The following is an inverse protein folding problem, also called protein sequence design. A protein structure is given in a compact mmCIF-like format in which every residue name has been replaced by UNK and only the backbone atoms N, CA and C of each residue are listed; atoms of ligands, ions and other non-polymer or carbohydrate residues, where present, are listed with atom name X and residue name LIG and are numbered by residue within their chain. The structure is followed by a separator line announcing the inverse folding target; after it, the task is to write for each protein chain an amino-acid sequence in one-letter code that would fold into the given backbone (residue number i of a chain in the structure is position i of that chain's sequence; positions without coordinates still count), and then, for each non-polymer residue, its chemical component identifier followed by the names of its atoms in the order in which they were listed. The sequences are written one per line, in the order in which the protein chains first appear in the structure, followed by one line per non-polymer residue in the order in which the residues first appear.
data_IF_708051967472
#
_entry.id   IF_708051967472
#
_cell.length_a   1.000
_cell.length_b   1.000
_cell.length_c   1.000
_cell.angle_alpha   90.00
_cell.angle_beta   90.00
_cell.angle_gamma   90.00
#
_symmetry.space_group_name_H-M   'P 1'
#
loop_
_entity.id
_entity.type
_entity.pdbx_description
1 polymer ?
#
# COMPACT_ATOMS: atom_id res chain seq x y z
N UNK A 1 -32.91 3.14 -4.71
CA UNK A 1 -31.89 4.10 -4.44
C UNK A 1 -30.69 3.86 -3.45
N UNK A 2 -31.85 4.03 -2.38
CA UNK A 2 -30.57 4.38 -0.46
C UNK A 2 -30.31 2.96 -0.97
N UNK A 3 -30.66 1.58 -1.03
CA UNK A 3 -29.79 0.11 -0.50
C UNK A 3 -28.93 0.06 -1.57
N UNK A 4 -28.99 0.80 -2.92
CA UNK A 4 -27.43 0.88 -3.89
C UNK A 4 -26.41 1.55 -3.25
N UNK A 5 -27.25 2.59 -2.59
CA UNK A 5 -25.81 4.04 -2.08
C UNK A 5 -25.29 3.12 -0.93
N UNK A 6 -26.12 2.94 -0.05
CA UNK A 6 -24.85 1.47 1.06
C UNK A 6 -24.03 0.95 0.71
N UNK A 7 -24.45 0.33 -0.09
CA UNK A 7 -23.75 -0.92 -1.08
C UNK A 7 -22.42 -0.07 -1.91
N UNK A 8 -22.47 0.30 -2.31
CA UNK A 8 -21.20 1.45 -2.99
C UNK A 8 -20.72 1.89 -1.97
N UNK A 9 -20.73 2.25 -0.78
CA UNK A 9 -20.12 2.57 0.47
C UNK A 9 -19.63 1.95 1.13
N UNK A 10 -20.18 0.63 0.75
CA UNK A 10 -19.81 -0.46 1.90
C UNK A 10 -18.32 -0.98 0.80
N UNK A 11 -18.51 -1.14 -0.51
CA UNK A 11 -17.57 -1.48 -1.56
C UNK A 11 -16.59 -0.72 -1.66
N UNK A 12 -17.01 0.94 -1.16
CA UNK A 12 -15.99 1.72 -1.34
C UNK A 12 -14.88 1.76 -0.15
N UNK A 13 -15.38 1.37 0.72
CA UNK A 13 -14.66 1.17 2.18
C UNK A 13 -13.68 0.10 2.12
N UNK A 14 -14.06 -1.20 1.33
CA UNK A 14 -13.01 -2.18 1.27
C UNK A 14 -12.30 -1.91 0.12
N UNK A 15 -12.52 -1.12 -1.14
CA UNK A 15 -11.43 -0.93 -1.51
C UNK A 15 -10.55 0.49 -1.33
N UNK A 16 -10.98 0.54 -0.85
CA UNK A 16 -10.05 2.43 0.11
C UNK A 16 -9.57 1.84 1.64
N UNK A 17 -10.07 0.57 2.29
CA UNK A 17 -9.01 -0.28 2.74
C UNK A 17 -7.85 -0.55 2.46
N UNK A 18 -7.83 -1.50 1.06
CA UNK A 18 -6.80 -1.91 0.31
C UNK A 18 -5.78 -0.60 -0.02
N UNK A 19 -6.20 0.44 -0.29
CA UNK A 19 -5.34 1.63 -0.72
C UNK A 19 -4.42 2.05 0.78
N UNK A 20 -5.69 2.17 1.45
CA UNK A 20 -4.75 2.49 3.00
C UNK A 20 -3.92 1.85 3.19
N UNK A 21 -3.86 0.18 3.45
CA UNK A 21 -2.92 -0.60 3.73
C UNK A 21 -1.61 -0.14 2.78
N UNK A 22 -1.57 0.16 1.60
CA UNK A 22 -0.51 0.05 0.68
C UNK A 22 0.34 1.88 0.80
N UNK A 23 -0.95 3.10 1.41
CA UNK A 23 -0.74 3.91 1.40
C UNK A 23 0.16 4.01 2.74
N UNK A 24 0.17 3.50 3.84
CA UNK A 24 0.82 3.49 5.16
C UNK A 24 2.39 2.53 4.97
N UNK A 25 2.05 2.18 4.25
CA UNK A 25 3.55 1.30 3.16
C UNK A 25 4.22 2.77 2.58
N UNK A 26 4.15 3.35 1.99
CA UNK A 26 4.58 4.62 1.00
C UNK A 26 4.38 5.39 2.17
N UNK A 27 3.82 6.24 3.03
CA UNK A 27 3.71 6.80 3.90
C UNK A 27 4.77 6.79 4.76
N UNK A 28 5.40 5.60 5.50
CA UNK A 28 6.18 4.93 6.42
C UNK A 28 7.34 5.47 5.71
N UNK A 29 7.95 4.78 4.40
CA UNK A 29 8.79 4.76 3.39
C UNK A 29 9.17 6.34 3.64
N UNK A 30 8.47 6.84 2.67
CA UNK A 30 8.82 8.36 2.56
C UNK A 30 8.86 9.00 4.05
N UNK A 31 7.79 8.94 4.92
CA UNK A 31 8.44 9.97 6.29
C UNK A 31 9.82 8.94 6.91
N UNK A 32 10.61 8.40 6.74
CA UNK A 32 11.28 8.06 7.72
C UNK A 32 12.52 8.16 6.26
N UNK A 33 12.54 7.25 5.56
CA UNK A 33 14.24 7.36 4.40
C UNK A 33 13.72 9.05 3.58
N UNK A 34 12.57 9.90 3.39
CA UNK A 34 12.68 10.59 3.00
C UNK A 34 12.86 10.64 0.94
N UNK A 35 12.84 8.90 0.54
CA UNK A 35 12.65 9.09 -1.01
C UNK A 35 11.22 7.90 -1.17
N UNK A 36 10.29 8.62 -2.17
CA UNK A 36 9.47 7.75 -2.50
C UNK A 36 9.71 6.59 -3.73
N UNK A 37 9.02 5.03 -3.09
CA UNK A 37 9.31 3.84 -3.64
C UNK A 37 8.34 3.78 -4.86
N UNK A 38 8.22 3.97 -5.66
CA UNK A 38 7.07 3.53 -6.98
C UNK A 38 7.21 2.23 -6.97
N UNK A 39 8.23 1.31 -7.03
CA UNK A 39 8.26 0.05 -6.61
C UNK A 39 7.39 -0.76 -6.01
N UNK A 40 6.80 -0.18 -4.79
CA UNK A 40 6.15 -0.16 -3.80
C UNK A 40 4.75 -1.10 -4.71
N UNK A 41 4.07 -0.65 -5.44
CA UNK A 41 3.07 -1.27 -5.83
C UNK A 41 3.13 -2.49 -6.46
N UNK A 42 4.29 -2.70 -6.83
CA UNK A 42 4.70 -3.68 -7.80
C UNK A 42 5.04 -5.13 -6.74
N UNK A 43 5.47 -5.13 -5.36
CA UNK A 43 5.55 -5.47 -4.48
C UNK A 43 4.27 -6.12 -4.19
N UNK A 44 3.21 -5.78 -4.13
CA UNK A 44 1.30 -5.74 -4.28
C UNK A 44 1.53 -7.34 -5.73
N UNK A 45 1.83 -7.00 -6.58
CA UNK A 45 2.04 -8.11 -7.79
C UNK A 45 3.05 -9.25 -7.27
N UNK A 46 3.90 -8.97 -6.40
CA UNK A 46 5.22 -9.69 -6.07
C UNK A 46 3.97 -10.95 -4.89
N UNK A 47 3.69 -10.41 -3.94
CA UNK A 47 3.12 -10.92 -3.12
C UNK A 47 1.72 -11.38 -3.52
N UNK A 48 0.91 -10.95 -4.40
CA UNK A 48 -0.12 -12.06 -5.66
C UNK A 48 0.22 -13.14 -5.82
N UNK A 49 1.32 -13.28 -6.76
CA UNK A 49 2.34 -14.29 -7.35
C UNK A 49 3.06 -15.63 -6.84
N UNK A 50 3.25 -14.89 -5.34
CA UNK A 50 4.12 -15.43 -4.47
C UNK A 50 3.03 -16.42 -3.68
N UNK A 51 1.60 -15.39 -3.25
CA UNK A 51 0.49 -16.31 -2.66
C UNK A 51 0.33 -17.60 -3.41
N UNK A 52 -0.04 -16.94 -4.90
CA UNK A 52 -0.23 -17.95 -6.12
C UNK A 52 0.45 -19.66 -6.00
N UNK A 53 1.57 -19.09 -6.21
CA UNK A 53 3.04 -20.06 -6.27
C UNK A 53 2.96 -20.68 -5.29
N UNK A 54 3.03 -20.92 -3.78
CA UNK A 54 2.49 -21.29 -2.74
C UNK A 54 1.27 -22.46 -2.33
N UNK A 55 0.52 -21.53 -3.04
CA UNK A 55 -1.25 -22.41 -3.09
C UNK A 55 -1.14 -23.33 -4.00
N UNK A 56 -1.06 -22.84 -5.53
CA UNK A 56 -1.37 -23.47 -6.53
C UNK A 56 -0.26 -24.48 -7.21
N UNK A 57 0.87 -24.35 -6.69
CA UNK A 57 1.81 -25.12 -7.35
C UNK A 57 2.73 -25.95 -6.60
N UNK A 58 3.12 -25.41 -5.46
CA UNK A 58 3.79 -26.14 -3.87
C UNK A 58 2.60 -26.44 -2.95
N UNK A 59 1.16 -26.29 -3.21
CA UNK A 59 -0.44 -27.12 -2.65
C UNK A 59 0.06 -26.81 -0.98
N UNK A 60 0.74 -25.97 -0.64
CA UNK A 60 0.86 -25.57 0.97
C UNK A 60 -0.29 -24.97 1.29
N UNK A 61 -1.01 -25.47 2.46
CA UNK A 61 -1.73 -24.67 3.40
C UNK A 61 -2.16 -23.38 3.13
N UNK A 62 -3.21 -22.83 2.81
CA UNK A 62 -3.65 -21.24 3.13
C UNK A 62 -2.60 -20.36 4.33
N UNK A 63 -2.37 -20.95 5.77
CA UNK A 63 -2.03 -20.05 6.60
C UNK A 63 -0.27 -19.89 6.22
N UNK A 64 0.40 -21.04 5.76
CA UNK A 64 1.72 -21.20 5.38
C UNK A 64 2.02 -20.64 4.61
N UNK A 65 1.14 -20.26 3.23
CA UNK A 65 1.40 -19.75 2.21
C UNK A 65 1.33 -18.27 2.04
N UNK A 66 0.62 -17.73 3.27
CA UNK A 66 0.30 -16.39 3.83
C UNK A 66 1.31 -15.61 4.51
N UNK A 67 2.25 -16.63 5.15
CA UNK A 67 3.34 -15.93 6.20
C UNK A 67 4.74 -15.91 4.99
N UNK A 68 4.41 -16.79 4.61
CA UNK A 68 5.65 -17.09 3.22
C UNK A 68 5.55 -16.04 2.07
N UNK A 69 3.97 -15.63 1.84
CA UNK A 69 4.18 -14.53 1.07
C UNK A 69 4.23 -13.13 1.69
N UNK A 70 4.24 -12.87 3.00
CA UNK A 70 4.69 -11.41 4.04
C UNK A 70 6.42 -11.80 4.25
N UNK A 71 6.76 -12.96 4.33
CA UNK A 71 8.58 -12.85 4.24
C UNK A 71 8.93 -12.52 3.30
N UNK A 72 8.61 -13.25 1.63
CA UNK A 72 8.99 -12.98 0.55
C UNK A 72 9.14 -11.87 0.14
N UNK A 73 7.81 -11.01 0.24
CA UNK A 73 7.58 -9.48 -0.01
C UNK A 73 8.47 -8.66 1.29
N UNK A 74 8.60 -8.93 2.55
CA UNK A 74 9.69 -8.19 3.58
C UNK A 74 11.14 -7.98 2.93
N UNK A 75 11.22 -9.83 2.61
CA UNK A 75 12.57 -9.66 2.41
C UNK A 75 13.09 -9.07 0.71
N UNK A 76 12.18 -9.01 -0.11
CA UNK A 76 12.25 -8.25 -1.29
C UNK A 76 12.42 -6.64 -0.84
N UNK A 77 11.78 -5.95 -0.37
CA UNK A 77 11.64 -4.69 0.27
C UNK A 77 13.00 -4.22 0.70
N UNK A 78 13.45 -5.34 1.91
CA UNK A 78 14.99 -4.98 1.84
C UNK A 78 16.14 -5.33 0.91
N UNK A 79 15.94 -6.08 -0.13
CA UNK A 79 16.69 -6.02 -1.11
C UNK A 79 16.72 -4.89 -2.07
N UNK A 80 15.40 -4.52 -2.31
CA UNK A 80 15.14 -3.46 -2.67
C UNK A 80 15.87 -2.17 -2.44
N UNK A 81 15.32 -1.80 -0.98
CA UNK A 81 16.52 -0.78 -0.16
C UNK A 81 17.96 -0.82 -0.49
N UNK A 82 18.25 -1.86 -0.36
CA UNK A 82 20.01 -2.21 -0.12
C UNK A 82 20.61 -2.21 -1.79
N UNK A 83 19.38 -2.27 -2.73
CA UNK A 83 20.31 -2.29 -3.80
C UNK A 83 20.14 -1.21 -4.83
N UNK A 84 18.66 -0.73 -4.86
CA UNK A 84 18.52 0.17 -5.31
C UNK A 84 18.25 1.66 -4.53
N UNK A 85 17.70 1.58 -3.13
CA UNK A 85 17.83 3.08 -2.58
C UNK A 85 19.18 3.55 -1.74
N UNK A 86 19.87 2.76 -1.24
CA UNK A 86 21.06 2.76 0.02
C UNK A 86 21.74 3.55 -0.77
N UNK A 87 22.49 3.26 -2.03
CA UNK A 87 23.52 4.24 -2.58
C UNK A 87 22.76 5.20 -2.97
N UNK A 88 21.95 5.84 -3.18
CA UNK A 88 21.26 6.99 -3.67
C UNK A 88 20.77 7.86 -2.91
N UNK A 89 21.16 7.23 -1.19
CA UNK A 89 20.63 8.53 0.01
C UNK A 89 21.53 9.76 -0.12
N UNK A 90 22.49 10.20 -0.82
CA UNK A 90 23.02 11.41 -1.28
C UNK A 90 22.83 11.69 -2.61
N UNK A 91 22.09 11.17 -3.27
CA UNK A 91 21.73 11.35 -4.57
C UNK A 91 20.83 12.61 -4.70
N UNK A 92 20.72 13.15 -6.14
CA UNK A 92 19.86 14.02 -6.10
C UNK A 92 18.40 13.44 -6.03
N UNK A 93 17.36 14.63 -5.89
CA UNK A 93 16.07 13.32 -5.77
C UNK A 93 15.46 12.77 -6.74
N UNK A 94 15.97 13.57 -7.91
CA UNK A 94 15.78 13.20 -9.26
C UNK A 94 16.17 11.86 -9.65
N UNK A 95 17.79 11.19 -9.07
CA UNK A 95 17.76 10.11 -9.54
C UNK A 95 17.14 9.15 -8.53
N UNK A 96 16.95 9.32 -7.66
CA UNK A 96 16.43 8.37 -6.72
C UNK A 96 14.69 8.30 -7.35
N UNK A 97 14.19 9.14 -8.01
CA UNK A 97 12.89 9.42 -8.70
C UNK A 97 12.99 8.36 -9.50
N UNK A 98 13.76 8.18 -10.80
CA UNK A 98 14.19 7.48 -11.82
C UNK A 98 14.51 6.02 -11.92
N UNK A 99 15.18 5.62 -10.27
CA UNK A 99 15.42 4.46 -10.25
C UNK A 99 14.40 3.89 -9.44
N UNK A 100 13.10 4.68 -8.87
CA UNK A 100 12.27 3.79 -8.43
C UNK A 100 11.28 3.56 -9.51
N UNK A 101 11.36 4.53 -10.47
CA UNK A 101 10.57 3.90 -11.96
C UNK A 101 11.05 2.65 -12.58
N UNK A 102 12.59 2.85 -12.48
CA UNK A 102 13.25 1.94 -13.23
C UNK A 102 13.07 0.35 -12.56
N UNK A 103 13.41 0.76 -10.82
CA UNK A 103 12.65 -0.97 -10.36
C UNK A 103 11.30 -1.21 -10.85
N UNK A 104 10.36 -0.44 -10.38
CA UNK A 104 9.01 -1.25 -11.00
C UNK A 104 8.69 -1.26 -12.21
N UNK A 105 9.83 -0.61 -13.62
CA UNK A 105 9.44 -1.50 -14.81
C UNK A 105 10.42 -3.22 -14.75
N UNK A 106 11.69 -3.07 -13.65
CA UNK A 106 12.15 -4.50 -13.95
C UNK A 106 11.50 -5.27 -12.79
N UNK A 107 10.94 -5.08 -12.28
CA UNK A 107 9.58 -6.33 -10.99
C UNK A 107 8.35 -6.60 -11.83
N UNK A 108 8.00 -5.84 -12.83
CA UNK A 108 6.77 -5.94 -14.22
C UNK A 108 7.62 -6.81 -15.43
N UNK A 109 8.41 -6.22 -15.75
CA UNK A 109 9.33 -7.32 -16.81
C UNK A 109 9.74 -8.58 -16.09
N UNK A 110 10.62 -8.64 -15.21
CA UNK A 110 10.80 -10.27 -14.57
C UNK A 110 9.51 -11.13 -13.93
N UNK A 111 8.63 -10.17 -13.92
CA UNK A 111 6.93 -10.94 -14.02
C UNK A 111 6.38 -11.52 -14.88
N UNK A 112 6.84 -10.54 -16.20
CA UNK A 112 6.75 -10.75 -17.42
C UNK A 112 7.28 -12.41 -18.11
N UNK A 113 8.63 -12.43 -17.76
CA UNK A 113 9.12 -12.88 -18.44
C UNK A 113 9.31 -14.18 -17.35
N UNK A 114 8.71 -14.58 -16.09
CA UNK A 114 8.67 -15.45 -15.75
C UNK A 114 6.76 -16.51 -15.60
N UNK A 115 5.93 -15.33 -15.88
CA UNK A 115 4.72 -15.76 -15.43
C UNK A 115 4.28 -15.77 -16.99
N UNK A 116 4.50 -15.18 -17.86
CA UNK A 116 4.06 -14.68 -19.08
C UNK A 116 2.69 -13.63 -19.04
N UNK A 117 2.91 -13.19 -19.97
CA UNK A 117 1.29 -11.60 -20.37
C UNK A 117 -0.23 -12.02 -20.20
N UNK A 118 -0.42 -13.56 -20.14
CA UNK A 118 -1.58 -13.93 -20.17
C UNK A 118 -1.87 -13.77 -18.50
N UNK A 119 -3.55 -13.40 -18.34
CA UNK A 119 -4.12 -13.38 -17.26
C UNK A 119 -4.24 -14.38 -16.56
N UNK A 120 -3.59 -15.07 -15.51
CA UNK A 120 -3.98 -16.41 -14.91
C UNK A 120 -4.62 -16.11 -13.59
N UNK A 121 -5.98 -16.63 -13.65
CA UNK A 121 -6.83 -16.66 -12.86
C UNK A 121 -6.48 -17.21 -11.29
N UNK A 122 -7.11 -16.72 -10.43
CA UNK A 122 -7.11 -16.60 -9.15
C UNK A 122 -8.42 -17.36 -8.02
N UNK A 123 -8.19 -18.26 -8.03
CA UNK A 123 -9.42 -18.99 -6.58
C UNK A 123 -9.26 -18.44 -5.60
N UNK A 124 -10.50 -17.31 -5.43
CA UNK A 124 -10.01 -16.89 -3.80
C UNK A 124 -9.41 -17.44 -2.36
N UNK A 125 -8.67 -17.26 -1.72
CA UNK A 125 -8.40 -18.33 -0.49
C UNK A 125 -9.24 -17.89 0.35
N UNK A 126 -10.51 -16.61 0.22
CA UNK A 126 -11.98 -16.23 1.35
C UNK A 126 -12.93 -16.58 0.55
N UNK A 127 -13.94 -17.69 1.37
CA UNK A 127 -14.90 -18.40 1.00
C UNK A 127 -15.53 -17.47 0.51
N UNK A 128 -15.93 -17.12 -0.58
CA UNK A 128 -17.30 -15.59 -1.36
C UNK A 128 -18.80 -15.92 -0.97
N UNK A 129 -18.94 -16.24 0.27
CA UNK A 129 -20.54 -15.72 1.21
C UNK A 129 -21.28 -14.81 1.19
N UNK A 130 -22.52 -14.76 0.56
CA UNK A 130 -22.97 -13.71 0.79
C UNK A 130 -23.55 -13.22 1.58
N UNK A 131 -23.34 -12.49 3.05
CA UNK A 131 -23.67 -12.39 4.02
C UNK A 131 -25.08 -11.23 4.02
N UNK A 132 -26.37 -11.58 4.29
CA UNK A 132 -27.50 -10.84 4.07
C UNK A 132 -27.35 -10.05 5.28
N UNK A 133 -27.73 -8.93 5.47
CA UNK A 133 -27.70 -7.74 6.65
C UNK A 133 -29.42 -7.19 6.36
N UNK A 134 -30.45 -7.54 6.81
CA UNK A 134 -31.61 -6.80 6.01
C UNK A 134 -31.86 -6.74 4.72
N UNK A 135 -31.96 -6.13 3.94
CA UNK A 135 -31.77 -5.55 2.51
C UNK A 135 -30.67 -5.30 1.91
N UNK A 136 -29.32 -5.17 2.88
CA UNK A 136 -28.21 -4.99 2.22
C UNK A 136 -27.34 -6.62 2.03
N UNK A 137 -26.59 -6.68 0.93
CA UNK A 137 -25.77 -7.57 0.90
C UNK A 137 -24.67 -7.25 0.98
N UNK A 138 -23.67 -7.99 1.87
CA UNK A 138 -22.43 -7.87 1.85
C UNK A 138 -21.27 -8.98 1.55
N UNK A 139 -20.44 -9.07 0.70
CA UNK A 139 -19.78 -10.20 0.82
C UNK A 139 -18.66 -10.73 1.59
N UNK A 140 -18.72 -11.85 1.94
CA UNK A 140 -17.52 -12.55 3.29
C UNK A 140 -15.87 -11.50 2.56
N UNK A 141 -15.72 -11.29 1.83
CA UNK A 141 -14.35 -10.55 1.18
C UNK A 141 -14.38 -9.23 1.80
N UNK A 142 -15.61 -8.51 1.28
CA UNK A 142 -15.60 -7.32 2.38
C UNK A 142 -15.18 -6.99 4.10
N UNK A 143 -15.96 -7.96 4.51
CA UNK A 143 -15.99 -8.30 5.97
C UNK A 143 -14.56 -8.77 6.30
N UNK A 144 -13.68 -9.61 5.75
CA UNK A 144 -12.92 -9.75 6.55
C UNK A 144 -11.13 -8.83 5.78
N UNK A 145 -11.56 -8.07 4.65
CA UNK A 145 -10.84 -6.95 4.42
C UNK A 145 -10.87 -6.01 5.36
N UNK A 146 -11.55 -5.32 5.87
CA UNK A 146 -12.07 -4.83 6.91
C UNK A 146 -11.49 -4.80 8.22
N UNK A 147 -11.95 -6.22 8.39
CA UNK A 147 -10.91 -6.46 9.76
C UNK A 147 -9.67 -6.98 9.40
N UNK A 148 -9.13 -7.54 8.75
CA UNK A 148 -7.49 -7.47 8.71
C UNK A 148 -6.77 -6.05 8.03
N UNK A 149 -7.37 -5.05 7.57
CA UNK A 149 -6.92 -4.17 7.81
C UNK A 149 -6.98 -3.16 8.72
N UNK A 150 -7.80 -3.67 9.65
CA UNK A 150 -8.37 -2.33 10.93
C UNK A 150 -7.43 -3.10 11.93
N UNK A 151 -7.21 -4.27 11.99
CA UNK A 151 -5.75 -5.02 12.70
C UNK A 151 -4.73 -4.31 12.60
N UNK A 152 -4.13 -4.58 10.76
CA UNK A 152 -2.92 -4.56 10.56
C UNK A 152 -2.60 -3.19 10.93
N UNK A 153 -3.63 -1.83 10.35
CA UNK A 153 -3.11 -0.59 11.25
C UNK A 153 -3.17 -0.22 12.88
N UNK A 154 -4.20 -1.28 13.40
CA UNK A 154 -3.87 -0.96 14.89
C UNK A 154 -2.93 -1.59 15.24
N UNK A 155 -1.97 -2.44 14.97
CA UNK A 155 -0.81 -3.31 15.33
C UNK A 155 0.24 -2.40 14.54
N UNK A 156 0.45 -1.92 13.64
CA UNK A 156 1.28 -0.77 13.20
C UNK A 156 1.16 0.52 14.29
N UNK A 157 0.18 0.75 14.42
CA UNK A 157 0.16 2.18 15.37
C UNK A 157 1.08 1.66 16.49
N UNK A 158 0.37 0.82 16.99
CA UNK A 158 1.04 0.24 18.32
C UNK A 158 2.30 0.02 18.05
N UNK A 159 3.03 -0.32 17.25
CA UNK A 159 4.56 -0.75 17.14
C UNK A 159 5.08 0.42 16.73
N UNK A 160 4.85 1.23 15.91
CA UNK A 160 5.18 2.55 16.03
C UNK A 160 5.21 3.22 17.36
N UNK A 161 4.32 3.55 17.81
CA UNK A 161 4.30 4.50 18.98
C UNK A 161 4.71 3.92 20.74
N UNK A 162 4.26 2.42 20.62
CA UNK A 162 4.74 1.74 21.70
C UNK A 162 6.00 1.04 21.73
N UNK A 163 6.88 0.49 20.82
CA UNK A 163 8.26 -0.30 20.59
C UNK A 163 9.51 0.90 20.64
N UNK A 164 10.76 0.08 21.17
CA UNK A 164 11.82 1.01 20.95
C UNK A 164 12.39 1.09 19.42
N UNK A 165 11.66 0.02 18.59
CA UNK A 165 12.06 0.56 17.13
C UNK A 165 11.13 1.98 16.37
N UNK A 166 9.84 1.55 16.80
CA UNK A 166 9.28 2.30 16.43
C UNK A 166 9.81 4.01 16.55
N UNK A 167 10.15 4.05 18.32
CA UNK A 167 11.08 5.05 18.35
C UNK A 167 12.08 5.57 18.20
N UNK A 168 12.81 4.85 17.61
CA UNK A 168 13.66 4.96 16.73
C UNK A 168 13.19 5.52 15.06
N UNK A 169 12.68 4.52 14.36
CA UNK A 169 11.94 5.46 13.08
C UNK A 169 11.27 6.81 13.18
N UNK A 170 10.84 7.06 14.53
CA UNK A 170 10.20 8.43 14.42
C UNK A 170 11.59 9.82 14.85
N UNK A 171 12.80 8.77 15.57
CA UNK A 171 13.65 9.93 15.31
C UNK A 171 14.77 9.97 14.44
N UNK A 172 14.52 9.10 13.36
CA UNK A 172 15.36 8.99 12.01
C UNK A 172 14.54 10.07 11.18
N UNK A 173 12.88 9.57 11.46
CA UNK A 173 12.59 10.92 10.79
C UNK A 173 12.37 11.68 11.01
N UNK A 174 12.49 12.42 12.25
CA UNK A 174 13.07 14.21 12.77
C UNK A 174 14.19 14.59 11.89
N UNK A 175 15.46 13.70 12.54
CA UNK A 175 16.89 14.06 12.42
C UNK A 175 17.93 12.80 12.01
N UNK A 176 18.09 12.45 10.76
CA UNK A 176 19.06 11.09 10.89
C UNK A 176 20.88 11.53 11.49
N UNK A 177 21.10 12.31 11.17
CA UNK A 177 21.90 12.97 12.16
C UNK A 177 22.23 12.89 13.39
N UNK A 178 21.07 13.65 14.37
CA UNK A 178 20.85 13.71 15.48
C UNK A 178 20.68 12.17 16.03
N UNK A 179 19.77 11.21 14.98
CA UNK A 179 19.61 9.63 15.46
C UNK A 179 20.86 8.94 15.80
N UNK A 180 21.61 9.25 14.78
CA UNK A 180 22.85 8.74 14.90
C UNK A 180 23.78 9.26 15.57
N UNK A 181 24.13 10.36 16.22
CA UNK A 181 25.14 10.82 17.40
C UNK A 181 24.10 9.80 19.10
N UNK A 182 22.71 10.00 19.16
CA UNK A 182 22.18 9.06 19.87
C UNK A 182 22.09 7.53 19.97
N UNK A 183 23.38 7.07 18.96
CA UNK A 183 23.56 5.60 18.69
C UNK A 183 22.56 4.41 18.34
N UNK A 184 21.66 5.70 17.15
CA UNK A 184 20.37 4.66 16.74
C UNK A 184 20.85 4.66 15.01
N UNK A 185 21.13 3.50 14.87
CA UNK A 185 21.35 2.39 13.51
C UNK A 185 20.18 3.01 12.48
N UNK A 186 20.54 4.49 11.66
CA UNK A 186 19.72 4.82 10.97
C UNK A 186 20.07 3.72 9.42
N UNK A 187 20.51 2.73 9.21
CA UNK A 187 20.35 1.76 8.50
C UNK A 187 19.19 0.85 8.40
N UNK A 188 19.75 0.43 9.78
CA UNK A 188 19.02 -0.62 10.11
C UNK A 188 17.36 -0.32 10.21
N UNK A 189 17.16 0.58 10.44
CA UNK A 189 16.05 1.35 10.61
C UNK A 189 15.35 1.58 9.55
N UNK A 190 15.59 2.36 8.60
CA UNK A 190 15.36 2.33 7.18
C UNK A 190 14.92 0.80 6.47
N UNK A 191 16.06 -0.12 6.54
CA UNK A 191 15.93 -1.35 6.04
C UNK A 191 14.73 -2.37 6.93
N UNK A 192 14.42 -1.59 8.19
CA UNK A 192 13.27 -2.47 8.55
C UNK A 192 12.37 -1.39 8.36
N UNK A 193 11.97 -0.08 7.54
CA UNK A 193 10.76 0.19 7.79
C UNK A 193 10.25 0.14 6.20
N UNK A 194 11.65 -0.87 5.33
CA UNK A 194 11.18 -1.24 3.93
C UNK A 194 10.00 -2.50 4.38
N UNK A 195 11.42 -3.59 4.93
CA UNK A 195 10.71 -4.34 5.23
C UNK A 195 8.98 -4.65 5.61
N UNK A 196 8.32 -3.88 6.66
CA UNK A 196 7.32 -3.54 7.27
C UNK A 196 6.47 -2.96 6.18
N UNK A 197 7.05 -1.95 5.68
CA UNK A 197 6.11 -1.11 4.80
C UNK A 197 5.40 -2.05 3.37
N UNK A 198 6.52 -3.34 2.88
CA UNK A 198 6.61 -4.19 1.88
C UNK A 198 5.59 -6.03 2.30
N UNK A 199 5.93 -5.86 4.15
CA UNK A 199 4.76 -6.69 4.59
C UNK A 199 3.59 -6.29 4.31
N UNK A 200 3.10 -4.87 4.47
CA UNK A 200 1.93 -4.77 4.37
C UNK A 200 1.55 -4.24 3.05
N UNK A 201 2.15 -4.40 1.62
CA UNK A 201 1.72 -4.54 0.47
C UNK A 201 1.78 -5.77 0.08
N UNK A 202 2.28 -7.25 1.02
CA UNK A 202 2.17 -8.57 0.63
C UNK A 202 0.63 -8.43 1.20
N UNK A 203 0.13 -8.18 2.54
CA UNK A 203 -0.74 -8.36 2.46
C UNK A 203 -1.94 -7.40 1.83
N UNK A 204 -1.74 -6.57 1.46
CA UNK A 204 -2.66 -5.64 0.55
C UNK A 204 -2.80 -6.15 -0.98
N UNK A 205 -2.14 -7.22 -1.55
CA UNK A 205 -1.79 -8.32 -2.13
C UNK A 205 -2.65 -9.16 -2.41
N UNK A 206 -2.69 -9.73 -1.22
CA UNK A 206 -3.39 -10.67 -1.02
C UNK A 206 -4.95 -10.83 -1.11
N UNK A 207 -5.37 -9.11 -0.17
CA UNK A 207 -7.00 -9.12 -0.43
C UNK A 207 -7.22 -8.64 -1.68
N UNK A 208 -6.40 -7.81 -2.65
CA UNK A 208 -6.32 -7.68 -4.29
C UNK A 208 -6.93 -8.81 -4.91
N UNK A 209 -5.95 -10.00 -4.78
CA UNK A 209 -6.47 -10.93 -5.23
C UNK A 209 -7.53 -11.83 -4.93
N UNK A 210 -8.08 -11.63 -3.85
CA UNK A 210 -9.26 -12.27 -3.62
C UNK A 210 -10.46 -11.70 -4.40
N UNK A 211 -9.95 -10.05 -4.28
CA UNK A 211 -11.27 -9.26 -4.81
C UNK A 211 -11.53 -9.49 -6.27
N UNK A 212 -10.39 -9.31 -6.98
CA UNK A 212 -10.07 -9.49 -8.44
C UNK A 212 -10.15 -10.79 -9.13
N UNK A 213 -9.58 -11.30 -7.95
CA UNK A 213 -9.36 -13.02 -9.07
C UNK A 213 -8.53 -13.09 -10.50
N UNK A 214 -7.83 -12.05 -10.54
CA UNK A 214 -6.92 -12.45 -12.17
C UNK A 214 -5.54 -11.55 -11.81
N UNK A 215 -4.67 -12.10 -11.80
CA UNK A 215 -3.19 -11.92 -11.87
C UNK A 215 -3.07 -11.33 -13.10
N UNK A 216 -1.75 -10.05 -13.01
CA UNK A 216 -1.27 -9.72 -14.57
C UNK A 216 0.35 -9.14 -13.65
N UNK A 217 1.12 -9.60 -14.71
CA UNK A 217 2.35 -8.38 -14.31
C UNK A 217 2.54 -6.92 -13.90
N UNK A 218 1.14 -6.42 -14.64
CA UNK A 218 1.02 -5.10 -14.12
C UNK A 218 -0.03 -4.74 -12.78
N UNK A 219 -0.12 -5.85 -12.35
CA UNK A 219 -1.43 -6.11 -10.89
C UNK A 219 -1.45 -4.61 -9.94
N UNK A 220 -0.09 -4.55 -9.58
CA UNK A 220 0.62 -3.84 -8.45
C UNK A 220 0.09 -1.87 -9.18
N UNK A 221 0.11 -1.46 -10.21
CA UNK A 221 0.72 -0.20 -10.80
C UNK A 221 -0.14 0.51 -10.57
N UNK A 222 -1.50 0.23 -11.09
CA UNK A 222 -2.43 1.44 -10.73
C UNK A 222 -3.01 1.42 -9.22
N UNK A 223 -3.39 0.06 -8.63
CA UNK A 223 -3.50 0.58 -7.08
C UNK A 223 -2.17 0.84 -6.49
N UNK A 224 -1.26 1.09 -6.18
CA UNK A 224 0.18 1.58 -6.68
C UNK A 224 -0.02 2.76 -6.39
N UNK A 225 0.10 3.30 -7.77
CA UNK A 225 -0.26 5.00 -7.96
C UNK A 225 -1.45 5.39 -6.97
N UNK A 226 -2.95 4.93 -7.31
CA UNK A 226 -3.74 5.41 -6.08
C UNK A 226 -3.48 5.55 -4.89
N UNK A 227 -2.97 4.12 -4.33
CA UNK A 227 -2.43 4.39 -3.12
C UNK A 227 -1.17 5.41 -2.58
N UNK A 228 -0.69 5.93 -3.70
CA UNK A 228 0.34 7.16 -3.28
C UNK A 228 -0.48 8.68 -3.22
N UNK A 229 -1.68 8.53 -3.92
CA UNK A 229 -2.06 9.51 -4.53
C UNK A 229 -3.38 9.73 -3.15
N UNK A 230 -3.06 8.46 -2.58
CA UNK A 230 -4.28 8.61 -0.77
C UNK A 230 -3.01 8.72 -0.03
N UNK A 231 -1.78 8.17 0.10
CA UNK A 231 -1.13 9.09 1.01
C UNK A 231 -0.71 10.17 1.16
N UNK A 232 -0.70 10.66 0.13
CA UNK A 232 -0.13 12.09 -0.53
C UNK A 232 -1.62 12.92 0.04
N UNK A 233 -3.25 13.34 -0.75
CA UNK A 233 -4.30 13.74 -0.17
C UNK A 233 -4.50 13.55 1.84
N UNK A 234 -3.84 12.28 2.10
CA UNK A 234 -4.24 12.19 3.33
C UNK A 234 -3.15 12.81 4.01
N UNK A 235 -1.65 13.17 3.82
CA UNK A 235 -0.43 14.10 4.53
C UNK A 235 0.54 13.18 4.13
N UNK A 236 1.57 13.29 3.67
CA UNK A 236 2.71 12.48 3.54
C UNK A 236 3.61 12.03 4.60
N UNK A 237 3.52 11.00 5.53
CA UNK A 237 4.50 11.46 6.80
C UNK A 237 3.56 10.97 8.00
N UNK A 238 2.19 11.23 7.85
CA UNK A 238 1.22 10.43 8.43
C UNK A 238 0.27 9.49 8.44
N UNK A 239 0.79 8.25 9.43
CA UNK A 239 0.15 7.17 9.08
C UNK A 239 -1.40 7.17 9.39
N UNK A 240 -2.11 8.16 10.24
CA UNK A 240 -3.42 8.33 10.13
C UNK A 240 -4.15 8.89 9.27
N UNK A 241 -3.27 10.05 8.19
CA UNK A 241 -3.49 10.49 7.16
C UNK A 241 -3.79 9.80 6.30
N UNK A 242 -2.64 8.67 6.16
CA UNK A 242 -2.46 7.90 4.59
C UNK A 242 -3.89 6.85 4.75
N UNK A 243 -4.18 6.95 5.96
CA UNK A 243 -5.35 5.61 6.64
C UNK A 243 -6.78 6.34 5.91
N UNK A 244 -6.54 7.77 5.95
CA UNK A 244 -8.27 8.28 6.02
C UNK A 244 -8.06 8.77 4.83
N UNK A 245 -7.08 8.87 3.92
CA UNK A 245 -7.11 9.22 2.19
C UNK A 245 -7.25 7.80 1.43
N UNK A 246 -6.35 6.70 2.40
CA UNK A 246 -6.91 5.59 0.87
C UNK A 246 -8.79 4.79 1.28
N UNK A 247 -9.60 5.38 2.40
CA UNK A 247 -10.66 5.37 2.89
C UNK A 247 -11.34 6.34 1.73
N UNK A 248 -11.28 7.64 1.96
CA UNK A 248 -11.30 8.38 1.19
C UNK A 248 -11.84 8.15 -0.41
N UNK A 249 -10.47 7.90 -0.23
CA UNK A 249 -10.01 7.75 -2.57
C UNK A 249 -10.93 6.05 -2.62
N UNK A 250 -10.77 5.27 -1.91
CA UNK A 250 -11.73 4.27 -2.17
C UNK A 250 -13.75 4.68 -2.49
N UNK A 251 -14.08 4.94 -1.40
CA UNK A 251 -15.24 5.69 -1.41
C UNK A 251 -15.42 6.58 -2.57
N UNK A 252 -14.88 7.55 -3.22
CA UNK A 252 -14.76 8.58 -4.47
C UNK A 252 -14.68 7.86 -5.76
N UNK A 253 -13.81 6.55 -5.96
CA UNK A 253 -13.93 5.47 -6.89
C UNK A 253 -15.45 4.80 -6.69
N UNK A 254 -16.00 3.99 -5.56
CA UNK A 254 -16.96 3.57 -5.67
C UNK A 254 -18.07 4.37 -6.23
N UNK A 255 -18.14 5.50 -5.13
CA UNK A 255 -19.29 6.15 -5.79
C UNK A 255 -19.16 7.00 -7.58
N UNK A 256 -18.00 7.29 -8.07
CA UNK A 256 -17.65 7.86 -9.10
C UNK A 256 -18.04 6.60 -10.20
N UNK A 257 -17.75 5.51 -9.71
CA UNK A 257 -17.94 4.56 -10.68
C UNK A 257 -19.83 3.56 -10.90
N UNK A 258 -20.28 3.93 -9.73
CA UNK A 258 -21.51 3.42 -9.49
C UNK A 258 -22.77 4.69 -10.54
N UNK A 259 -22.23 5.79 -10.37
CA UNK A 259 -23.12 7.25 -10.23
C UNK A 259 -22.90 7.96 -11.46
N UNK A 260 -21.33 7.79 -11.96
CA UNK A 260 -20.97 8.72 -12.73
C UNK A 260 -20.45 7.36 -14.14
N UNK A 261 -19.49 7.40 -14.04
CA UNK A 261 -18.59 6.54 -15.06
C UNK A 261 -17.62 5.83 -14.66
N UNK A 262 -17.34 4.12 -14.60
CA UNK A 262 -16.58 3.53 -14.68
C UNK A 262 -15.43 3.76 -15.04
N UNK A 263 -15.14 4.26 -16.52
CA UNK A 263 -14.20 4.87 -17.11
C UNK A 263 -13.49 6.36 -16.78
N UNK A 264 -14.62 7.06 -16.13
CA UNK A 264 -14.13 8.49 -15.11
C UNK A 264 -13.73 8.48 -14.12
N UNK A 265 -14.01 7.37 -13.56
CA UNK A 265 -13.82 6.91 -12.04
C UNK A 265 -11.86 7.36 -11.67
N UNK A 266 -11.35 6.87 -12.13
CA UNK A 266 -10.10 7.32 -12.29
C UNK A 266 -9.15 8.46 -12.35
N UNK A 267 -9.89 9.77 -13.49
CA UNK A 267 -10.01 10.84 -13.90
C UNK A 267 -10.23 11.71 -12.18
N UNK A 268 -11.34 11.27 -12.13
CA UNK A 268 -12.25 11.78 -10.76
C UNK A 268 -11.02 11.94 -9.55
N UNK A 269 -10.45 10.74 -9.35
CA UNK A 269 -9.96 10.38 -8.26
C UNK A 269 -8.28 11.22 -8.44
N UNK A 270 -8.12 11.04 -9.45
CA UNK A 270 -6.81 12.33 -9.38
C UNK A 270 -7.44 13.48 -9.49
N UNK A 271 -8.51 14.14 -10.21
CA UNK A 271 -8.92 15.56 -10.14
C UNK A 271 -9.32 15.69 -8.71
N UNK A 272 -9.82 14.87 -7.81
CA UNK A 272 -9.97 15.55 -6.66
C UNK A 272 -8.22 15.53 -5.88
N UNK A 273 -7.00 14.94 -6.06
CA UNK A 273 -6.36 14.76 -5.49
C UNK A 273 -5.80 16.33 -6.09
N UNK A 274 -6.00 16.50 -7.06
CA UNK A 274 -5.25 18.00 -7.57
C UNK A 274 -6.15 19.20 -6.78
N UNK A 275 -7.78 19.64 -6.58
CA UNK A 275 -7.80 20.01 -6.02
C UNK A 275 -7.27 20.01 -4.39
N UNK A 276 -7.92 19.12 -3.76
CA UNK A 276 -6.82 18.93 -2.66
C UNK A 276 -5.68 19.42 -2.00
N UNK A 277 -4.39 19.28 -3.31
CA UNK A 277 -3.34 19.73 -2.86
C UNK A 277 -3.22 21.71 -3.76
N UNK A 278 -4.40 21.94 -4.01
CA UNK A 278 -4.65 23.39 -4.37
C UNK A 278 -4.81 24.01 -3.36
N UNK A 279 -5.62 23.37 -2.27
CA UNK A 279 -6.51 24.12 -1.22
C UNK A 279 -5.54 23.79 0.40
N UNK A 280 -5.04 22.63 0.21
CA UNK A 280 -4.07 22.28 1.02
C UNK A 280 -2.86 21.25 0.67
N UNK A 281 -1.74 21.93 0.39
CA UNK A 281 -0.42 21.28 -0.07
C UNK A 281 0.20 20.16 0.87
N UNK A 282 0.00 20.48 2.35
CA UNK A 282 0.59 19.64 3.04
C UNK A 282 -0.70 18.01 3.19
N UNK A 283 -1.79 18.12 2.40
CA UNK A 283 -2.67 17.23 2.63
C UNK A 283 -3.73 17.12 3.40
N UNK A 284 -4.38 16.44 4.41
CA UNK A 284 -5.52 16.53 4.97
C UNK A 284 -4.93 16.31 6.46
N UNK A 285 -3.97 15.73 6.58
CA UNK A 285 -3.38 15.58 8.22
C UNK A 285 -1.89 15.43 8.50
N UNK A 286 -1.28 16.24 6.97
CA UNK A 286 -0.08 16.92 6.83
C UNK A 286 0.40 17.80 7.98
N UNK A 287 1.88 17.85 8.52
CA UNK A 287 2.01 18.67 9.09
C UNK A 287 2.49 20.01 8.57
N UNK A 288 2.50 21.00 8.85
CA UNK A 288 3.23 22.41 7.90
C UNK A 288 4.62 22.33 8.56
N UNK A 289 5.17 22.00 7.54
CA UNK A 289 7.01 22.45 7.86
C UNK A 289 6.89 23.55 8.26
N UNK A 290 7.36 24.39 9.65
CA UNK A 290 7.70 25.35 10.09
C UNK A 290 9.51 25.45 9.62
N UNK A 291 9.59 26.44 8.60
CA UNK A 291 10.88 26.81 7.81
C UNK A 291 11.50 27.58 8.67
N UNK A 292 12.36 26.91 9.93
CA UNK A 292 12.91 27.95 10.76
C UNK A 292 13.85 28.76 9.93
N UNK A 293 13.98 29.94 9.82
CA UNK A 293 14.59 31.02 9.42
C UNK A 293 16.11 31.73 10.04
#
# INVERSE_FOLDING_TARGET
MLINFIEQLINGLRTGSIYALIAIGYTMVYGIAKMINFAHGDIIMVGAYALYFSISVLGLPVPVALVITVIVCAVLGVVIEKVAYKPLRSAPPLAVLITAIGMSFFLQSASLLIFGSTPIPFQSVIPNVNISVGPVVISSITVVTLIVTAIAMILLTLFVNKTKMGSAMRAVSEDKGAAELMGINVNNTISLTFAIGSALAAVAGVLYICQYQSMKPTLGALPGIKAFVAAVLGGIGSIPGAMLGGILLGLIESVSKAYISTELADAIVFGVLIVVLLFRPSGLLGKKKIVKV
#
